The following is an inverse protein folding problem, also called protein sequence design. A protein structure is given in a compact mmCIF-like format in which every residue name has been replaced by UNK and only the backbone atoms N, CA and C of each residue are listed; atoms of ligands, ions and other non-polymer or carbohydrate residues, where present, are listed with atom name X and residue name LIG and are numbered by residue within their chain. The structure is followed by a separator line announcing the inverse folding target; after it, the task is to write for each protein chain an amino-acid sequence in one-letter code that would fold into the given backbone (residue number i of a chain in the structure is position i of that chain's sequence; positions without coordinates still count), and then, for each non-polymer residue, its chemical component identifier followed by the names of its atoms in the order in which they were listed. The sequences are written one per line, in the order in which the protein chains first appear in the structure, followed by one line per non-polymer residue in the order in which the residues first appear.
data_IF_868742081963
#
_entry.id   IF_868742081963
#
_cell.length_a   1.000
_cell.length_b   1.000
_cell.length_c   1.000
_cell.angle_alpha   90.00
_cell.angle_beta   90.00
_cell.angle_gamma   90.00
#
_symmetry.space_group_name_H-M   'P 1'
#
loop_
_entity.id
_entity.type
_entity.pdbx_description
1 polymer ?
#
# COMPACT_ATOMS: atom_id res chain seq x y z
N UNK A 1 14.87 -18.44 27.27
CA UNK A 1 14.91 -18.18 26.19
C UNK A 1 14.28 -17.48 25.39
N UNK A 2 14.38 -16.25 24.99
CA UNK A 2 13.20 -15.14 24.41
C UNK A 2 13.35 -15.58 22.89
N UNK A 3 12.37 -16.16 22.05
CA UNK A 3 12.67 -16.64 20.67
C UNK A 3 12.92 -16.16 19.70
N UNK A 4 13.97 -16.02 19.07
CA UNK A 4 14.33 -15.34 17.71
C UNK A 4 13.41 -14.63 16.92
N UNK A 5 12.40 -14.09 16.94
CA UNK A 5 11.30 -13.31 15.60
C UNK A 5 12.12 -12.90 14.51
N UNK A 6 11.51 -13.95 13.83
CA UNK A 6 11.78 -12.87 12.40
C UNK A 6 11.98 -12.13 12.00
N UNK A 7 12.59 -11.56 11.12
CA UNK A 7 12.32 -9.86 10.63
C UNK A 7 11.13 -10.01 10.07
N UNK A 8 10.41 -10.88 9.21
CA UNK A 8 9.15 -10.69 8.67
C UNK A 8 8.27 -11.23 9.83
N UNK A 9 8.03 -11.40 11.42
CA UNK A 9 7.43 -11.30 12.36
C UNK A 9 7.55 -10.12 12.54
N UNK A 10 8.36 -9.76 13.49
CA UNK A 10 8.74 -8.52 14.06
C UNK A 10 8.18 -7.25 13.24
N UNK A 11 8.57 -7.11 11.97
CA UNK A 11 7.24 -6.42 11.09
C UNK A 11 5.82 -6.10 10.50
N UNK A 12 5.77 -7.34 10.87
CA UNK A 12 4.06 -8.19 10.79
C UNK A 12 3.46 -7.62 12.27
N UNK A 13 4.41 -7.28 13.62
CA UNK A 13 3.69 -7.27 15.03
C UNK A 13 4.02 -5.87 14.64
N UNK A 14 4.94 -5.00 14.28
CA UNK A 14 4.96 -3.31 14.11
C UNK A 14 3.56 -2.54 14.27
N UNK A 15 3.43 -1.28 14.89
CA UNK A 15 2.65 -0.61 14.71
C UNK A 15 2.20 0.25 13.44
N UNK A 16 1.60 0.36 12.84
CA UNK A 16 1.02 1.49 11.68
C UNK A 16 2.23 2.44 11.66
N UNK A 17 2.11 3.00 12.33
CA UNK A 17 2.74 4.45 12.79
C UNK A 17 4.28 4.16 12.50
N UNK A 18 4.94 3.69 13.53
CA UNK A 18 6.17 2.57 13.18
C UNK A 18 6.78 2.37 11.36
N UNK A 19 5.70 1.59 11.02
CA UNK A 19 5.74 1.30 9.64
C UNK A 19 5.89 3.00 8.58
N UNK A 20 5.02 3.80 8.79
CA UNK A 20 4.81 4.89 8.12
C UNK A 20 6.00 5.75 8.44
N UNK A 21 6.80 5.83 9.81
CA UNK A 21 8.15 6.56 10.08
C UNK A 21 9.10 5.68 9.19
N UNK A 22 9.11 4.27 9.23
CA UNK A 22 10.51 3.50 8.36
C UNK A 22 9.96 3.67 6.99
N UNK A 23 9.04 3.74 6.76
CA UNK A 23 8.75 4.04 5.11
C UNK A 23 9.67 5.16 4.65
N UNK A 24 9.00 6.36 5.16
CA UNK A 24 9.64 7.45 5.40
C UNK A 24 11.51 7.49 4.94
N UNK A 25 11.84 6.90 5.59
CA UNK A 25 13.29 6.50 5.94
C UNK A 25 14.24 5.46 5.20
N UNK A 26 13.26 4.43 4.77
CA UNK A 26 13.97 3.15 4.24
C UNK A 26 15.21 3.52 3.19
N UNK A 27 15.74 3.02 2.79
CA UNK A 27 16.67 3.50 1.70
C UNK A 27 16.11 2.99 0.20
N UNK A 28 15.96 3.57 -0.86
CA UNK A 28 15.18 3.08 -2.08
C UNK A 28 16.42 2.46 -2.95
N UNK A 29 17.62 2.77 -2.80
CA UNK A 29 18.54 1.99 -3.17
C UNK A 29 18.98 2.15 -4.60
N UNK A 30 18.18 2.98 -5.34
CA UNK A 30 18.79 3.19 -6.81
C UNK A 30 20.06 4.23 -6.48
N UNK A 31 21.06 3.80 -7.01
CA UNK A 31 22.33 4.63 -7.41
C UNK A 31 22.66 4.89 -8.75
N UNK A 32 23.33 5.41 -9.24
CA UNK A 32 23.85 6.69 -10.59
C UNK A 32 22.45 7.98 -10.42
N UNK A 33 22.89 8.51 -11.76
CA UNK A 33 22.55 9.77 -11.99
C UNK A 33 22.15 9.87 -13.87
N UNK A 34 22.02 8.69 -14.40
CA UNK A 34 21.52 8.51 -15.49
C UNK A 34 19.66 8.81 -15.71
N UNK A 35 19.74 8.95 -17.03
CA UNK A 35 17.69 8.96 -16.62
C UNK A 35 16.99 8.14 -16.32
N UNK A 36 17.44 6.73 -16.83
CA UNK A 36 17.04 5.02 -16.48
C UNK A 36 16.85 5.43 -14.70
N UNK A 37 17.96 5.47 -13.68
CA UNK A 37 18.03 6.33 -12.35
C UNK A 37 17.23 7.12 -12.06
N UNK A 38 17.29 8.15 -12.58
CA UNK A 38 16.43 9.47 -12.31
C UNK A 38 15.11 8.96 -11.68
N UNK A 39 14.30 8.68 -13.62
CA UNK A 39 13.09 7.91 -14.00
C UNK A 39 12.94 7.13 -12.76
N UNK A 40 13.45 6.26 -12.71
CA UNK A 40 13.13 4.78 -11.08
C UNK A 40 13.35 5.38 -10.13
N UNK A 41 13.81 6.37 -9.60
CA UNK A 41 13.84 6.96 -8.32
C UNK A 41 12.99 8.39 -8.06
N UNK A 42 12.15 8.73 -8.93
CA UNK A 42 11.16 9.49 -9.02
C UNK A 42 9.86 8.19 -9.11
N UNK A 43 9.39 7.05 -9.68
CA UNK A 43 8.56 6.69 -9.68
C UNK A 43 8.31 5.53 -8.06
N UNK A 44 10.08 5.73 -7.43
CA UNK A 44 9.51 4.70 -6.04
C UNK A 44 9.46 5.78 -5.14
N UNK A 45 10.01 7.16 -5.41
CA UNK A 45 9.15 8.63 -4.76
C UNK A 45 7.64 8.80 -4.40
N UNK A 46 6.60 8.44 -5.64
CA UNK A 46 5.46 8.32 -5.93
C UNK A 46 4.96 7.20 -5.10
N UNK A 47 5.36 6.26 -4.93
CA UNK A 47 5.03 4.62 -4.72
C UNK A 47 5.40 4.66 -3.08
N UNK A 48 6.06 5.29 -2.50
CA UNK A 48 6.99 5.76 -1.23
C UNK A 48 5.39 6.86 -0.52
N UNK A 49 5.06 7.83 -1.49
CA UNK A 49 3.85 8.94 -0.99
C UNK A 49 2.91 8.09 -0.89
N UNK A 50 2.63 7.21 -2.23
CA UNK A 50 1.11 7.37 -1.94
C UNK A 50 0.72 5.79 -1.11
N UNK A 51 2.05 4.89 -0.67
CA UNK A 51 2.08 3.90 0.50
C UNK A 51 2.14 4.75 2.02
N UNK A 52 2.58 5.76 2.03
CA UNK A 52 2.71 6.62 3.34
C UNK A 52 1.35 7.21 4.00
N UNK A 53 0.94 8.07 2.78
CA UNK A 53 -0.61 8.22 3.00
C UNK A 53 -1.57 7.40 3.52
N UNK A 54 -1.48 6.22 2.58
CA UNK A 54 -2.28 4.94 2.80
C UNK A 54 -2.15 4.40 4.50
N UNK A 55 -0.87 4.15 4.69
CA UNK A 55 -0.47 3.07 6.12
C UNK A 55 -1.01 4.54 7.12
N UNK A 56 -0.98 6.02 6.83
CA UNK A 56 -0.37 6.56 7.83
C UNK A 56 -2.34 6.88 8.54
N UNK A 57 -3.22 6.93 7.50
CA UNK A 57 -4.45 6.66 7.51
C UNK A 57 -5.44 5.56 8.00
N UNK A 58 -4.46 4.49 8.09
CA UNK A 58 -4.15 3.33 8.51
C UNK A 58 -4.55 3.09 10.48
N UNK A 59 -6.06 3.66 11.02
CA UNK A 59 -6.74 3.37 11.99
C UNK A 59 -6.96 1.96 12.66
N UNK A 60 -6.33 1.32 11.86
CA UNK A 60 -6.69 -0.18 12.37
C UNK A 60 -8.22 -1.03 12.21
N UNK A 61 -8.84 -0.16 11.80
CA UNK A 61 -10.21 -1.24 10.72
C UNK A 61 -9.87 -1.94 9.58
N UNK A 62 -9.12 -2.36 9.73
CA UNK A 62 -8.40 -4.17 8.76
C UNK A 62 -9.03 -3.97 7.22
N UNK A 63 -8.99 -2.45 7.15
CA UNK A 63 -9.92 -2.79 5.40
C UNK A 63 -8.85 -2.25 4.70
N UNK A 64 -8.97 -2.46 3.32
CA UNK A 64 -7.38 -1.62 2.38
C UNK A 64 -8.70 -1.80 1.23
N UNK A 65 -9.02 -0.26 0.39
CA UNK A 65 -9.55 -0.18 -0.84
C UNK A 65 -8.94 -1.25 -1.78
N UNK A 66 -9.55 -2.21 -2.67
CA UNK A 66 -9.65 -3.51 -3.72
C UNK A 66 -8.58 -2.86 -4.72
N UNK A 67 -8.91 -1.56 -4.84
CA UNK A 67 -8.18 -0.99 -6.04
C UNK A 67 -6.90 -0.82 -5.86
N UNK A 68 -6.84 0.07 -4.74
CA UNK A 68 -5.34 0.44 -4.34
C UNK A 68 -4.60 -1.02 -3.78
N UNK A 69 -5.12 -1.88 -3.67
CA UNK A 69 -4.48 -2.96 -3.03
C UNK A 69 -3.74 -4.02 -4.73
N UNK A 70 -4.87 -3.55 -5.19
CA UNK A 70 -4.32 -4.53 -6.88
C UNK A 70 -3.20 -3.63 -7.64
N UNK A 71 -3.55 -2.29 -7.39
CA UNK A 71 -2.85 -1.30 -8.07
C UNK A 71 -1.39 -1.43 -7.32
N UNK A 72 -1.41 -1.69 -6.42
CA UNK A 72 -0.01 -1.24 -5.25
C UNK A 72 0.80 -2.81 -5.47
N UNK A 73 0.00 -3.80 -5.36
CA UNK A 73 0.95 -4.97 -5.99
C UNK A 73 1.64 -5.19 -7.23
N UNK A 74 0.44 -4.86 -8.25
CA UNK A 74 1.03 -4.76 -9.44
C UNK A 74 1.78 -3.54 -9.87
N UNK A 75 2.05 -2.64 -8.94
CA UNK A 75 3.46 -1.94 -9.35
C UNK A 75 4.38 -2.51 -8.76
N UNK A 76 4.14 -2.91 -7.78
CA UNK A 76 5.89 -3.64 -6.70
C UNK A 76 6.29 -4.85 -7.70
N UNK A 77 5.46 -5.43 -8.04
CA UNK A 77 5.89 -6.59 -9.17
C UNK A 77 6.62 -5.99 -10.56
N UNK A 78 6.17 -4.95 -10.73
CA UNK A 78 6.49 -4.18 -12.33
C UNK A 78 7.92 -3.51 -11.84
N UNK A 79 8.51 -3.33 -10.35
CA UNK A 79 9.42 -2.58 -9.98
C UNK A 79 10.79 -3.93 -9.41
N UNK A 80 9.99 -4.68 -9.13
CA UNK A 80 11.05 -6.01 -9.35
C UNK A 80 11.62 -6.32 -10.24
N UNK A 81 10.65 -6.43 -11.50
CA UNK A 81 11.22 -7.24 -12.52
C UNK A 81 12.69 -6.15 -13.36
N UNK A 82 12.05 -4.44 -12.86
CA UNK A 82 12.64 -3.50 -13.49
C UNK A 82 14.48 -3.47 -12.20
N UNK A 83 14.26 -3.63 -11.16
CA UNK A 83 15.34 -4.02 -10.22
C UNK A 83 16.14 -5.08 -10.73
N UNK A 84 15.72 -6.05 -10.93
CA UNK A 84 16.46 -7.82 -11.38
C UNK A 84 17.06 -7.11 -13.16
N UNK A 85 16.13 -6.72 -13.58
CA UNK A 85 16.79 -6.09 -14.89
C UNK A 85 18.15 -5.09 -15.00
N UNK A 86 17.71 -4.47 -14.02
CA UNK A 86 19.10 -3.39 -13.58
C UNK A 86 20.20 -3.96 -12.78
N UNK A 87 19.90 -5.21 -12.38
CA UNK A 87 20.90 -5.77 -11.79
C UNK A 87 21.16 -4.89 -10.24
N UNK A 88 20.23 -4.53 -9.63
CA UNK A 88 20.37 -3.37 -8.12
C UNK A 88 19.97 -5.01 -7.32
N UNK A 89 21.33 -4.60 -6.62
CA UNK A 89 21.21 -5.60 -5.58
C UNK A 89 20.79 -5.13 -3.99
N UNK A 90 21.00 -3.53 -3.67
CA UNK A 90 20.63 -3.16 -2.86
C UNK A 90 18.95 -2.30 -3.04
N UNK A 91 17.89 -3.47 -2.45
CA UNK A 91 16.46 -3.55 -2.67
C UNK A 91 15.83 -2.85 -1.06
N UNK A 92 16.30 -2.78 -0.16
CA UNK A 92 15.66 -2.42 1.01
C UNK A 92 14.51 -1.92 1.09
N UNK A 93 13.85 -1.09 0.32
CA UNK A 93 12.57 -0.33 0.08
C UNK A 93 11.58 -1.27 -0.76
N UNK A 94 12.22 -2.20 -1.72
CA UNK A 94 11.30 -3.32 -2.10
C UNK A 94 11.24 -4.06 -1.04
N UNK A 95 11.80 -4.99 -0.76
CA UNK A 95 12.20 -5.61 0.60
C UNK A 95 10.67 -5.15 1.41
N UNK A 96 10.85 -4.25 2.21
CA UNK A 96 10.19 -3.32 2.82
C UNK A 96 8.67 -2.82 2.50
N UNK A 97 8.55 -2.98 1.11
CA UNK A 97 7.54 -2.69 0.08
C UNK A 97 6.50 -4.28 0.55
N UNK A 98 7.23 -5.74 0.17
CA UNK A 98 7.10 -6.94 0.41
C UNK A 98 6.18 -7.23 1.80
N UNK A 99 7.53 -6.79 2.97
CA UNK A 99 6.97 -7.01 4.18
C UNK A 99 5.98 -6.25 4.72
N UNK A 100 5.54 -5.25 3.96
CA UNK A 100 4.14 -4.56 4.08
C UNK A 100 2.99 -5.39 4.20
N UNK A 101 3.18 -6.26 2.65
CA UNK A 101 2.36 -6.38 1.94
C UNK A 101 1.78 -8.03 2.74
N UNK A 102 3.03 -8.54 3.57
CA UNK A 102 2.82 -9.69 4.32
C UNK A 102 2.13 -9.16 5.59
N UNK A 103 2.48 -8.41 6.22
CA UNK A 103 1.39 -7.65 7.01
C UNK A 103 0.13 -7.77 6.74
N UNK A 104 -0.24 -7.15 5.87
CA UNK A 104 -1.52 -7.19 5.01
C UNK A 104 -2.40 -8.79 5.20
N UNK A 105 -1.58 -9.69 4.68
CA UNK A 105 -2.07 -10.97 4.93
C UNK A 105 -2.00 -11.33 6.04
N UNK A 106 -1.51 -11.13 7.11
CA UNK A 106 -1.22 -11.73 8.54
C UNK A 106 -1.97 -11.18 9.62
N UNK A 107 -2.45 -9.66 9.08
CA UNK A 107 -4.00 -8.90 9.72
C UNK A 107 -5.29 -9.37 9.14
N UNK A 108 -5.18 -10.52 8.51
CA UNK A 108 -6.33 -10.86 7.63
C UNK A 108 -6.99 -9.15 6.94
N UNK A 109 -6.94 -8.15 6.49
CA UNK A 109 -6.97 -7.12 6.08
C UNK A 109 -7.84 -7.64 4.79
N UNK A 110 -9.05 -7.01 4.90
CA UNK A 110 -10.21 -7.25 4.10
C UNK A 110 -10.24 -6.44 2.77
N UNK A 111 -10.10 -6.82 1.53
CA UNK A 111 -10.05 -5.75 0.61
C UNK A 111 -11.32 -5.22 0.11
N UNK A 112 -11.56 -4.27 0.83
CA UNK A 112 -13.27 -3.73 0.28
C UNK A 112 -13.28 -3.29 -1.36
N UNK A 113 -14.66 -3.71 -1.76
CA UNK A 113 -14.84 -2.89 -3.02
C UNK A 113 -15.15 -1.49 -2.67
N UNK A 114 -15.15 -0.49 -3.25
CA UNK A 114 -15.90 0.82 -3.11
C UNK A 114 -17.31 0.66 -3.27
N UNK A 115 -17.80 0.24 -3.88
CA UNK A 115 -18.99 -0.65 -4.37
C UNK A 115 -20.24 -0.44 -3.13
N UNK A 116 -19.83 -0.80 -1.91
CA UNK A 116 -21.11 -0.68 -0.79
C UNK A 116 -21.48 1.00 -0.58
N UNK A 117 -20.35 2.20 -0.65
CA UNK A 117 -21.34 3.57 -1.04
C UNK A 117 -21.96 3.73 -2.21
N UNK A 118 -21.62 2.99 -3.52
CA UNK A 118 -22.64 3.71 -4.40
C UNK A 118 -23.96 2.53 -4.29
N UNK A 119 -24.22 1.87 -3.39
CA UNK A 119 -25.29 1.14 -3.04
C UNK A 119 -26.02 2.19 -2.03
N UNK A 120 -25.70 2.53 -0.84
CA UNK A 120 -26.57 3.86 -0.31
C UNK A 120 -26.85 5.35 -1.09
N UNK A 121 -26.19 5.36 -2.13
CA UNK A 121 -26.20 6.65 -3.10
C UNK A 121 -27.70 5.98 -4.46
N UNK A 122 -27.57 5.26 -4.40
CA UNK A 122 -28.33 4.33 -5.04
C UNK A 122 -30.06 4.74 -4.55
N UNK A 123 -29.87 3.62 -3.23
CA UNK A 123 -31.32 3.83 -1.90
C UNK A 123 -31.59 5.31 -2.02
N UNK A 124 -30.59 6.17 -1.97
CA UNK A 124 -30.62 7.71 -1.72
C UNK A 124 -31.45 8.15 -2.53
N UNK A 125 -31.00 7.82 -4.37
CA UNK A 125 -31.80 8.19 -5.01
C UNK A 125 -33.11 7.62 -5.46
N UNK A 126 -33.07 6.06 -4.88
CA UNK A 126 -34.87 6.17 -4.85
C UNK A 126 -35.62 6.87 -3.98
N UNK A 127 -35.47 7.43 -3.15
CA UNK A 127 -35.64 8.36 -2.44
C UNK A 127 -36.34 10.08 -2.63
N UNK A 128 -34.78 9.98 -3.42
CA UNK A 128 -35.74 11.51 -4.36
C UNK A 128 -36.35 11.65 -5.35
N UNK A 129 -36.66 10.17 -5.99
CA UNK A 129 -37.18 10.30 -7.30
C UNK A 129 -38.92 9.60 -6.74
N UNK A 130 -38.42 8.93 -5.63
CA UNK A 130 -40.19 9.17 -5.03
C UNK A 130 -40.97 10.50 -4.04
N UNK A 131 -40.12 11.20 -3.64
CA UNK A 131 -40.38 12.24 -2.79
C UNK A 131 -41.19 13.48 -3.21
N UNK A 132 -41.74 13.21 -4.62
CA UNK A 132 -42.29 14.10 -5.64
C UNK A 132 -43.37 13.92 -5.65
N UNK A 133 -44.29 13.02 -5.19
CA UNK A 133 -45.46 12.46 -4.84
C UNK A 133 -46.89 12.53 -3.84
N UNK A 134 -46.42 13.08 -2.87
CA UNK A 134 -47.99 13.65 -2.32
C UNK A 134 -47.89 15.44 -1.95
N UNK A 135 -48.11 16.27 -3.17
CA UNK A 135 -49.54 17.36 -2.83
C UNK A 135 -50.78 16.66 -3.07
#
# INVERSE_FOLDING_TARGET
MTPIESISDSLASAEWDALAHALKKVNIGIQGNDAGAKKLRAELGIVRMIMYEEIREWNGNNTIDLAFFVASFKTIRKLEKQFEKRGIKKNEFMLFLRLLFYKFKKQKIVAVKPLEKMGEFKKMKGVVEHGYGLI
#
